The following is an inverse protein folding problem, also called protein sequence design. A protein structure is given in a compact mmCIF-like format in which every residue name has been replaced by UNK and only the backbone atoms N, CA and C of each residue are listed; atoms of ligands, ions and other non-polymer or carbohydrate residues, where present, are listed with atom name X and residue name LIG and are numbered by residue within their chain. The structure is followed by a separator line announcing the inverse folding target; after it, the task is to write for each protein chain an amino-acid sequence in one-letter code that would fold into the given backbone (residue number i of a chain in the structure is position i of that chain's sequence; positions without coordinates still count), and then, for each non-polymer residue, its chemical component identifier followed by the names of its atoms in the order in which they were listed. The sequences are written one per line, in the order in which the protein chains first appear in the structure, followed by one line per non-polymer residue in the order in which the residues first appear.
data_IF_741048766609
#
_entry.id   IF_741048766609
#
_cell.length_a   1.000
_cell.length_b   1.000
_cell.length_c   1.000
_cell.angle_alpha   90.00
_cell.angle_beta   90.00
_cell.angle_gamma   90.00
#
_symmetry.space_group_name_H-M   'P 1'
#
loop_
_entity.id
_entity.type
_entity.pdbx_description
1 polymer ?
#
# COMPACT_ATOMS: atom_id res chain seq x y z
N UNK A 1 -0.31 19.81 -26.21
CA UNK A 1 -1.21 19.22 -26.83
C UNK A 1 -0.95 18.20 -27.41
N UNK A 2 -0.95 17.33 -26.34
CA UNK A 2 -0.81 15.84 -26.87
C UNK A 2 -2.01 15.02 -27.76
N UNK A 3 -1.69 14.64 -28.47
CA UNK A 3 -2.51 14.50 -29.92
C UNK A 3 -3.36 13.24 -29.02
N UNK A 4 -4.62 13.26 -28.93
CA UNK A 4 -5.31 12.10 -28.52
C UNK A 4 -5.19 10.73 -29.38
N UNK A 5 -5.42 9.55 -28.43
CA UNK A 5 -5.35 8.41 -29.24
C UNK A 5 -6.84 8.10 -30.15
N UNK A 6 -6.99 7.16 -31.29
CA UNK A 6 -8.11 6.95 -31.84
C UNK A 6 -9.23 6.59 -30.96
N UNK A 7 -8.93 5.95 -29.60
CA UNK A 7 -9.59 5.12 -28.80
C UNK A 7 -10.20 6.13 -27.66
N UNK A 8 -9.41 6.98 -27.54
CA UNK A 8 -9.68 8.44 -26.39
C UNK A 8 -10.68 9.39 -27.43
N UNK A 9 -10.75 9.49 -29.03
CA UNK A 9 -11.24 10.30 -29.56
C UNK A 9 -12.60 9.88 -29.46
N UNK A 10 -13.14 8.48 -29.56
CA UNK A 10 -14.55 8.17 -29.71
C UNK A 10 -14.79 7.28 -28.03
N UNK A 11 -14.24 7.64 -26.95
CA UNK A 11 -14.54 7.85 -25.57
C UNK A 11 -16.08 8.78 -25.64
N UNK A 12 -16.72 7.83 -24.16
CA UNK A 12 -17.98 8.55 -24.09
C UNK A 12 -16.97 10.17 -22.97
N UNK A 13 -17.76 10.85 -22.60
CA UNK A 13 -17.62 12.39 -22.32
C UNK A 13 -17.66 11.93 -20.45
N UNK A 14 -18.24 11.23 -20.17
CA UNK A 14 -18.47 10.53 -18.62
C UNK A 14 -16.41 9.66 -18.24
N UNK A 15 -16.10 8.88 -19.80
CA UNK A 15 -15.28 8.35 -19.19
C UNK A 15 -14.19 9.01 -19.88
N UNK A 16 -14.22 10.31 -20.22
CA UNK A 16 -12.74 11.17 -20.24
C UNK A 16 -12.89 11.93 -19.49
N UNK A 17 -14.33 12.21 -18.48
CA UNK A 17 -13.64 13.05 -17.25
C UNK A 17 -13.66 12.14 -16.03
N UNK A 18 -13.46 11.08 -16.02
CA UNK A 18 -12.67 9.91 -15.18
C UNK A 18 -11.53 10.27 -15.89
N UNK A 19 -11.15 9.93 -17.04
CA UNK A 19 -9.66 10.02 -16.86
C UNK A 19 -8.65 11.21 -16.93
N UNK A 20 -9.43 12.34 -17.04
CA UNK A 20 -9.09 13.51 -16.13
C UNK A 20 -9.06 13.62 -14.45
N UNK A 21 -9.83 12.90 -14.24
CA UNK A 21 -9.53 12.85 -12.80
C UNK A 21 -8.77 11.86 -12.30
N UNK A 22 -8.50 10.28 -13.05
CA UNK A 22 -7.22 9.76 -13.12
C UNK A 22 -5.88 10.57 -13.32
N UNK A 23 -5.88 11.40 -14.18
CA UNK A 23 -4.70 12.19 -14.18
C UNK A 23 -4.36 12.83 -13.20
N UNK A 24 -5.37 13.46 -12.63
CA UNK A 24 -5.27 14.43 -11.30
C UNK A 24 -4.29 13.69 -10.30
N UNK A 25 -4.81 12.37 -10.05
CA UNK A 25 -4.22 11.65 -9.06
C UNK A 25 -2.82 11.40 -9.71
N UNK A 26 -2.35 12.23 -10.35
CA UNK A 26 -0.76 11.79 -10.80
C UNK A 26 -0.58 10.27 -11.34
N UNK A 27 0.75 10.07 -11.20
CA UNK A 27 1.68 8.74 -12.17
C UNK A 27 2.18 8.08 -11.12
N UNK A 28 1.85 6.83 -11.60
CA UNK A 28 2.34 5.24 -10.65
C UNK A 28 3.27 4.48 -11.43
N UNK A 29 2.94 3.30 -10.63
CA UNK A 29 3.54 1.84 -12.14
C UNK A 29 2.78 1.52 -13.16
N UNK A 30 1.23 2.21 -13.52
CA UNK A 30 0.82 2.03 -15.08
C UNK A 30 1.89 3.39 -16.18
N UNK A 31 1.39 2.77 -17.29
CA UNK A 31 2.09 4.03 -18.04
C UNK A 31 1.11 5.25 -17.94
N UNK A 32 1.09 6.70 -17.84
CA UNK A 32 0.98 7.86 -17.46
C UNK A 32 0.07 8.24 -18.72
N UNK A 33 -0.52 7.42 -19.49
CA UNK A 33 -1.58 7.96 -20.54
C UNK A 33 -2.95 7.01 -20.80
N UNK A 34 -3.91 7.19 -21.42
CA UNK A 34 -4.94 6.73 -21.94
C UNK A 34 -4.62 5.12 -21.56
N UNK A 35 -4.08 4.49 -21.83
CA UNK A 35 -3.26 2.92 -22.02
C UNK A 35 -3.29 2.86 -20.87
N UNK A 36 -2.98 3.50 -20.08
CA UNK A 36 -2.64 3.45 -17.93
C UNK A 36 -3.96 3.22 -17.38
N UNK A 37 -4.93 4.35 -18.05
CA UNK A 37 -6.18 4.55 -17.62
C UNK A 37 -7.47 3.28 -17.90
N UNK A 38 -6.76 2.83 -19.32
CA UNK A 38 -8.08 1.48 -19.51
C UNK A 38 -7.38 0.37 -19.23
N UNK A 39 -6.30 -0.09 -18.30
CA UNK A 39 -5.34 -0.76 -17.68
C UNK A 39 -6.15 -0.97 -16.28
N UNK A 40 -6.14 0.52 -15.81
CA UNK A 40 -6.91 0.80 -14.05
C UNK A 40 -8.57 0.16 -14.13
N UNK A 41 -8.90 0.20 -15.25
CA UNK A 41 -10.26 0.19 -15.40
C UNK A 41 -10.98 -1.14 -15.87
N UNK A 42 -9.94 -2.38 -16.45
CA UNK A 42 -9.95 -3.53 -16.74
C UNK A 42 -9.38 -3.99 -15.47
N UNK A 43 -8.66 -3.61 -14.84
CA UNK A 43 -8.40 -4.01 -13.23
C UNK A 43 -9.75 -4.14 -12.45
N UNK A 44 -10.07 -3.24 -12.11
CA UNK A 44 -11.63 -2.86 -11.68
C UNK A 44 -12.62 -3.40 -11.64
N UNK A 45 -12.81 -3.91 -13.02
CA UNK A 45 -13.62 -4.71 -13.69
C UNK A 45 -13.59 -6.24 -13.10
N UNK A 46 -12.26 -6.80 -12.93
CA UNK A 46 -12.17 -7.97 -13.17
C UNK A 46 -11.27 -8.44 -11.93
N UNK A 47 -11.01 -7.74 -10.88
CA UNK A 47 -9.86 -8.00 -10.10
C UNK A 47 -9.68 -7.82 -8.82
N UNK A 48 -10.40 -6.28 -8.83
CA UNK A 48 -10.52 -5.11 -7.51
C UNK A 48 -11.75 -5.72 -6.82
N UNK A 49 -11.17 -5.51 -5.76
CA UNK A 49 -12.29 -5.43 -4.59
C UNK A 49 -13.25 -3.95 -4.31
N UNK A 50 -14.58 -3.79 -4.34
CA UNK A 50 -15.01 -2.74 -3.80
C UNK A 50 -14.42 -2.07 -2.42
N UNK A 51 -14.88 -2.87 -1.38
CA UNK A 51 -14.39 -2.85 -0.14
C UNK A 51 -12.42 -3.11 0.23
N UNK A 52 -12.40 -2.06 0.93
CA UNK A 52 -10.63 -2.01 1.36
C UNK A 52 -10.89 -1.80 2.80
N UNK A 53 -11.85 -1.94 3.81
CA UNK A 53 -12.04 -1.51 5.08
C UNK A 53 -12.64 -3.03 6.04
N UNK A 54 -13.59 -3.91 5.25
CA UNK A 54 -14.09 -4.84 5.98
C UNK A 54 -12.64 -5.84 6.63
N UNK A 55 -12.74 -5.56 7.63
CA UNK A 55 -11.64 -6.87 8.20
C UNK A 55 -12.02 -8.45 7.98
N UNK A 56 -13.67 -8.82 8.10
CA UNK A 56 -13.42 -9.80 7.69
C UNK A 56 -12.42 -11.11 7.02
N UNK A 57 -12.14 -10.60 5.40
CA UNK A 57 -11.10 -11.17 5.09
C UNK A 57 -10.12 -11.70 5.75
N UNK A 58 -9.75 -11.32 7.04
CA UNK A 58 -8.64 -12.15 7.40
C UNK A 58 -9.44 -12.80 8.67
N UNK A 59 -10.01 -13.09 8.84
CA UNK A 59 -10.85 -14.44 9.58
C UNK A 59 -10.41 -15.61 8.43
N UNK A 60 -10.47 -15.66 7.58
CA UNK A 60 -10.16 -17.03 6.31
C UNK A 60 -9.54 -17.10 5.39
N UNK A 61 -7.91 -16.39 5.71
CA UNK A 61 -6.41 -15.35 4.91
C UNK A 61 -6.48 -17.44 4.02
N UNK A 62 -6.68 -18.41 4.37
CA UNK A 62 -6.28 -19.55 3.62
C UNK A 62 -7.32 -19.68 2.11
N UNK A 63 -8.41 -18.86 2.14
CA UNK A 63 -9.12 -18.69 0.88
C UNK A 63 -8.33 -17.52 -0.20
N UNK A 64 -7.95 -16.03 0.67
CA UNK A 64 -7.59 -14.79 -0.45
C UNK A 64 -5.87 -14.69 0.00
N UNK A 65 -5.09 -15.66 0.70
CA UNK A 65 -3.90 -14.92 0.71
C UNK A 65 -2.87 -16.14 -0.35
N UNK A 66 -2.73 -15.19 -0.68
CA UNK A 66 -1.89 -16.51 -2.09
C UNK A 66 0.14 -16.73 -1.10
N UNK A 67 0.14 -18.15 -1.36
CA UNK A 67 0.94 -19.00 -1.14
C UNK A 67 0.64 -19.48 0.39
N UNK A 68 -0.77 -19.37 0.79
CA UNK A 68 -0.94 -19.69 2.37
C UNK A 68 -1.07 -21.32 2.12
N UNK A 69 -1.26 -22.30 1.14
CA UNK A 69 -1.21 -24.08 1.10
C UNK A 69 0.47 -24.18 1.35
N UNK A 70 0.94 -23.30 0.17
CA UNK A 70 3.00 -23.44 0.38
C UNK A 70 3.46 -23.01 1.42
N UNK A 71 3.33 -22.33 2.35
CA UNK A 71 3.46 -21.56 3.35
C UNK A 71 3.85 -22.40 4.48
N UNK A 72 4.68 -22.66 5.07
CA UNK A 72 5.23 -23.18 6.68
C UNK A 72 4.38 -23.16 8.02
N UNK A 73 3.90 -24.11 8.82
CA UNK A 73 3.08 -23.40 9.87
C UNK A 73 3.52 -22.32 10.49
N UNK A 74 5.20 -21.98 10.91
CA UNK A 74 5.71 -20.95 11.50
C UNK A 74 5.49 -19.46 10.43
N UNK A 75 5.65 -19.88 9.03
CA UNK A 75 5.20 -18.60 8.11
C UNK A 75 3.37 -18.48 8.34
N UNK A 76 2.90 -19.31 8.73
CA UNK A 76 1.51 -19.07 8.51
C UNK A 76 1.29 -18.46 10.13
N UNK A 77 1.99 -18.92 11.29
CA UNK A 77 1.79 -18.41 12.21
C UNK A 77 2.16 -16.47 12.40
N UNK A 78 3.42 -16.33 12.04
CA UNK A 78 3.86 -15.19 11.18
C UNK A 78 2.84 -14.10 11.29
N UNK A 79 2.05 -14.55 10.22
CA UNK A 79 0.75 -13.73 9.41
C UNK A 79 0.02 -13.72 10.34
N UNK A 80 -0.09 -14.24 11.13
CA UNK A 80 -1.52 -14.19 12.10
C UNK A 80 -1.10 -13.26 13.55
N UNK A 81 0.46 -13.23 13.46
CA UNK A 81 0.85 -12.38 14.94
C UNK A 81 1.62 -10.93 14.84
N UNK A 82 0.54 -10.19 15.86
CA UNK A 82 0.70 -9.00 15.93
C UNK A 82 2.09 -8.24 16.26
N UNK A 83 2.40 -7.62 15.69
CA UNK A 83 3.94 -7.42 15.48
C UNK A 83 4.09 -5.84 16.10
N UNK A 84 3.02 -4.73 16.20
CA UNK A 84 2.58 -3.60 16.71
C UNK A 84 3.21 -3.67 18.63
N UNK A 85 3.89 -3.44 19.09
CA UNK A 85 4.28 -3.03 20.35
C UNK A 85 3.27 -2.66 21.00
N UNK A 86 2.70 -1.54 21.13
CA UNK A 86 1.39 -1.61 21.24
C UNK A 86 -0.02 -0.93 20.83
N UNK A 87 -1.31 -1.66 21.50
CA UNK A 87 -2.26 -0.97 20.51
C UNK A 87 -2.30 0.49 19.72
N UNK A 88 -3.05 0.54 18.88
CA UNK A 88 -2.89 1.90 18.19
C UNK A 88 -3.82 2.50 18.70
N UNK A 89 -3.90 3.72 18.47
CA UNK A 89 -4.98 4.73 19.10
C UNK A 89 -5.95 4.64 17.99
N UNK A 90 -7.32 5.03 18.21
CA UNK A 90 -8.34 5.57 17.34
C UNK A 90 -7.40 6.99 16.02
N UNK A 91 -7.93 6.78 15.24
CA UNK A 91 -7.64 7.86 14.08
C UNK A 91 -8.32 9.17 14.46
N UNK A 92 -7.85 10.33 15.33
CA UNK A 92 -9.21 10.87 15.30
C UNK A 92 -10.05 11.77 14.24
N UNK A 93 -11.28 12.12 14.69
CA UNK A 93 -11.75 12.70 13.15
C UNK A 93 -12.48 11.29 12.18
N UNK A 94 -13.03 12.15 10.96
CA UNK A 94 -13.69 11.28 10.09
C UNK A 94 -12.59 10.09 9.76
N UNK A 95 -13.06 9.54 8.98
CA UNK A 95 -12.11 8.37 8.79
C UNK A 95 -12.09 9.00 7.46
N UNK A 96 -10.63 9.07 6.53
CA UNK A 96 -9.88 9.06 5.22
C UNK A 96 -10.23 7.90 4.42
N UNK A 97 -9.78 8.07 3.42
CA UNK A 97 -10.22 6.98 2.23
C UNK A 97 -9.41 7.32 0.37
N UNK A 98 -9.10 6.44 0.51
CA UNK A 98 -8.51 6.38 -1.13
C UNK A 98 -9.65 7.31 -1.98
N UNK A 99 -8.54 7.34 -3.24
CA UNK A 99 -9.66 7.86 -4.01
C UNK A 99 -9.79 6.60 -4.77
N UNK A 100 -11.13 6.44 -5.84
CA UNK A 100 -11.78 5.05 -6.17
C UNK A 100 -10.93 4.73 -7.18
N UNK A 101 -9.72 4.74 -7.59
CA UNK A 101 -8.83 4.27 -8.85
C UNK A 101 -8.47 3.09 -7.95
N UNK A 102 -8.18 1.79 -8.66
CA UNK A 102 -7.36 0.89 -8.74
C UNK A 102 -6.17 1.36 -8.30
N UNK A 103 -5.27 2.04 -9.62
CA UNK A 103 -4.12 2.31 -9.37
C UNK A 103 -3.67 3.63 -10.11
N UNK A 104 -2.50 4.50 -9.41
CA UNK A 104 -2.30 4.68 -8.40
C UNK A 104 -3.34 4.97 -7.38
N UNK A 105 -2.73 4.17 -6.49
CA UNK A 105 -4.19 4.49 -4.80
C UNK A 105 -3.29 5.43 -4.34
N UNK A 106 -3.77 6.55 -3.89
CA UNK A 106 -3.70 7.68 -3.40
C UNK A 106 -4.89 8.25 -2.70
N UNK A 107 -4.85 8.96 -1.59
CA UNK A 107 -5.60 9.83 -0.48
C UNK A 107 -6.03 11.40 -1.04
N UNK A 108 -4.89 11.80 -1.83
CA UNK A 108 -4.94 13.25 -2.72
C UNK A 108 -4.52 12.86 -4.15
N UNK A 109 -4.69 14.31 -4.76
CA UNK A 109 -4.41 14.81 -5.73
C UNK A 109 -2.64 14.87 -6.03
N UNK A 110 -1.92 15.03 -6.82
CA UNK A 110 -0.85 15.34 -7.04
C UNK A 110 -0.75 16.92 -7.34
N UNK A 111 0.30 17.29 -6.63
CA UNK A 111 0.18 18.96 -6.29
C UNK A 111 -0.15 19.85 -5.02
N UNK A 112 -1.53 18.80 -4.69
CA UNK A 112 -2.19 19.32 -3.50
C UNK A 112 -0.55 19.56 -2.52
N UNK A 113 -1.05 21.36 -1.21
CA UNK A 113 0.00 21.33 -0.61
C UNK A 113 -0.07 20.39 0.45
N UNK A 114 1.05 20.38 0.71
CA UNK A 114 1.73 19.05 2.19
C UNK A 114 2.32 20.26 2.81
N UNK A 115 2.20 19.69 4.28
CA UNK A 115 2.98 20.58 5.52
C UNK A 115 3.94 20.23 5.62
N UNK A 116 5.23 21.65 5.36
CA UNK A 116 6.60 20.95 4.98
C UNK A 116 7.05 20.68 6.40
N UNK A 117 6.85 20.52 7.67
CA UNK A 117 7.38 20.30 9.01
C UNK A 117 6.84 18.58 8.74
N UNK A 118 5.61 18.28 8.29
CA UNK A 118 5.09 16.51 8.47
C UNK A 118 5.66 16.16 7.28
N UNK A 119 6.19 16.81 6.39
CA UNK A 119 6.94 15.89 5.26
C UNK A 119 8.29 15.78 5.59
N UNK A 120 9.01 16.78 6.06
CA UNK A 120 10.30 16.59 6.80
C UNK A 120 10.44 15.39 8.01
N UNK A 121 9.62 15.41 8.86
CA UNK A 121 9.28 14.45 9.93
C UNK A 121 9.27 13.03 9.23
N UNK A 122 8.43 13.06 8.40
CA UNK A 122 8.15 11.93 7.83
C UNK A 122 9.16 11.27 6.98
N UNK A 123 9.76 11.92 6.12
CA UNK A 123 10.66 11.80 4.93
C UNK A 123 12.08 10.98 6.42
N UNK A 124 12.21 11.92 7.52
CA UNK A 124 13.52 11.42 8.40
C UNK A 124 13.11 9.99 9.31
N UNK A 125 11.87 9.78 9.78
CA UNK A 125 11.31 8.51 10.49
C UNK A 125 11.27 7.15 9.53
N UNK A 126 10.81 7.48 7.92
CA UNK A 126 10.83 6.93 7.24
C UNK A 126 12.37 6.27 7.07
N UNK A 127 13.18 7.11 6.37
CA UNK A 127 15.03 6.94 6.61
C UNK A 127 15.56 6.27 7.52
N UNK A 128 15.16 6.54 8.47
CA UNK A 128 15.88 6.00 10.27
C UNK A 128 15.15 4.65 10.02
N UNK A 129 14.46 4.18 9.44
CA UNK A 129 13.42 2.64 9.51
C UNK A 129 14.93 1.28 8.55
N UNK A 130 15.51 2.03 7.76
CA UNK A 130 16.37 1.58 7.03
C UNK A 130 17.86 1.82 8.03
N UNK A 131 18.20 2.43 8.56
CA UNK A 131 19.28 2.60 9.43
C UNK A 131 19.47 1.39 10.48
N UNK A 132 17.82 1.43 11.22
CA UNK A 132 17.98 0.80 12.81
C UNK A 132 17.34 -0.89 12.24
N UNK A 133 17.69 -1.29 10.92
CA UNK A 133 16.93 -2.68 10.60
C UNK A 133 18.20 -3.19 9.82
N UNK A 134 18.58 -3.85 10.16
CA UNK A 134 19.61 -4.36 9.81
C UNK A 134 19.31 -5.45 8.29
N UNK A 135 18.66 -6.28 8.56
CA UNK A 135 17.95 -6.99 7.46
C UNK A 135 17.19 -6.27 5.96
N UNK A 136 17.22 -5.40 6.03
CA UNK A 136 16.65 -4.72 4.88
C UNK A 136 17.75 -3.67 4.19
N UNK A 137 16.86 -3.37 3.12
CA UNK A 137 17.58 -2.25 2.02
C UNK A 137 16.70 -1.54 1.21
N UNK A 138 17.50 -0.71 0.95
CA UNK A 138 16.34 0.52 -0.08
C UNK A 138 17.08 0.13 -1.71
N UNK A 139 15.81 0.30 -2.34
CA UNK A 139 15.62 -0.11 -3.74
C UNK A 139 14.62 1.10 -3.95
N UNK A 140 14.54 0.55 -5.29
CA UNK A 140 13.37 1.47 -6.13
C UNK A 140 12.49 0.85 -5.88
N UNK A 141 10.99 1.09 -5.62
CA UNK A 141 9.38 0.50 -6.22
C UNK A 141 9.81 -0.66 -7.13
N UNK A 142 9.17 -2.07 -6.74
CA UNK A 142 8.91 -2.54 -7.78
C UNK A 142 7.59 -2.32 -8.45
N UNK A 143 6.50 -2.30 -7.60
CA UNK A 143 4.90 -1.42 -7.81
C UNK A 143 4.68 -0.27 -8.62
N UNK A 144 5.62 0.62 -7.94
CA UNK A 144 5.20 2.50 -8.44
C UNK A 144 6.70 2.35 -9.88
N UNK A 145 7.47 1.59 -10.13
CA UNK A 145 8.85 1.50 -10.70
C UNK A 145 9.50 2.89 -10.80
N UNK A 146 9.54 3.46 -9.97
CA UNK A 146 10.33 4.89 -9.14
C UNK A 146 10.14 5.04 -7.81
N UNK A 147 10.31 6.35 -6.98
CA UNK A 147 10.48 6.24 -5.54
C UNK A 147 11.39 5.35 -4.44
N UNK A 148 11.89 5.45 -3.54
CA UNK A 148 12.14 4.95 -3.01
C UNK A 148 10.97 3.52 -1.87
N UNK A 149 11.98 2.91 -1.57
CA UNK A 149 10.85 1.22 -0.64
C UNK A 149 12.29 0.69 -0.14
N UNK A 150 11.38 0.48 0.79
CA UNK A 150 12.27 -0.62 1.87
C UNK A 150 12.22 -1.84 1.64
N UNK A 151 13.08 -2.95 1.10
CA UNK A 151 13.06 -4.02 0.97
C UNK A 151 13.70 -4.94 1.82
N UNK A 152 13.54 -6.68 1.69
CA UNK A 152 13.56 -7.66 2.40
C UNK A 152 14.97 -7.67 1.94
N UNK A 153 16.16 -8.27 2.05
CA UNK A 153 17.58 -8.93 2.45
C UNK A 153 17.21 -10.25 2.32
N UNK A 154 16.44 -10.71 3.37
CA UNK A 154 16.17 -12.34 3.15
C UNK A 154 15.89 -12.95 1.92
N UNK A 155 15.33 -14.33 1.54
CA UNK A 155 14.76 -14.77 0.64
C UNK A 155 13.27 -14.78 0.83
N UNK A 156 12.72 -14.41 -0.03
CA UNK A 156 10.62 -13.86 -0.02
C UNK A 156 9.90 -15.52 0.20
N UNK A 157 9.52 -15.34 1.13
CA UNK A 157 8.50 -16.92 1.59
C UNK A 157 7.22 -16.89 0.25
N UNK A 158 6.80 -18.02 0.61
CA UNK A 158 5.37 -17.65 -0.10
C UNK A 158 4.23 -17.01 -0.07
N UNK A 159 4.00 -16.71 1.02
CA UNK A 159 3.37 -15.32 1.46
C UNK A 159 3.18 -13.83 0.87
N UNK A 160 4.63 -13.76 0.81
CA UNK A 160 5.52 -12.64 0.42
C UNK A 160 6.10 -12.35 -0.58
N UNK A 161 5.60 -13.67 -1.67
CA UNK A 161 6.35 -13.36 -3.10
C UNK A 161 5.66 -12.51 -3.51
N UNK A 162 4.93 -12.10 -3.77
CA UNK A 162 3.89 -11.28 -4.73
C UNK A 162 4.68 -9.86 -4.62
N UNK A 163 5.08 -9.11 -3.73
CA UNK A 163 5.71 -7.63 -3.68
C UNK A 163 6.78 -8.09 -3.78
N UNK A 164 7.81 -9.60 -4.12
CA UNK A 164 8.98 -9.46 -4.55
C UNK A 164 10.04 -9.09 -3.17
N UNK A 165 9.63 -8.88 -1.87
CA UNK A 165 10.40 -8.79 -0.84
C UNK A 165 9.92 -7.12 -0.60
N UNK A 166 9.42 -6.37 -1.28
CA UNK A 166 9.05 -4.59 -1.08
C UNK A 166 8.23 -5.20 0.51
N UNK A 167 8.27 -4.41 1.19
CA UNK A 167 8.03 -4.11 2.28
C UNK A 167 7.28 -2.94 2.37
N UNK A 168 7.59 -1.76 2.26
CA UNK A 168 6.48 -0.28 2.27
C UNK A 168 8.03 0.65 1.77
N UNK A 169 6.90 1.36 0.37
CA UNK A 169 7.25 2.77 0.26
C UNK A 169 5.87 3.95 0.31
N UNK A 170 6.48 5.08 0.22
CA UNK A 170 5.92 6.44 0.61
C UNK A 170 5.79 7.22 -0.92
N UNK A 171 4.09 7.36 -0.94
CA UNK A 171 4.02 8.25 -2.29
C UNK A 171 4.80 10.06 -2.22
N UNK A 172 5.54 10.11 -3.23
CA UNK A 172 6.05 11.56 -3.26
C UNK A 172 4.55 12.46 -3.52
N UNK A 173 3.62 12.25 -3.91
CA UNK A 173 2.68 12.69 -4.48
C UNK A 173 1.87 13.65 -3.41
N UNK A 174 1.67 12.67 -2.38
CA UNK A 174 0.71 13.03 -1.08
C UNK A 174 0.74 12.34 -0.03
N UNK A 175 1.88 11.73 0.38
CA UNK A 175 2.30 11.34 0.96
C UNK A 175 1.64 10.23 1.75
N UNK A 176 0.82 10.06 1.59
CA UNK A 176 0.16 8.38 1.49
C UNK A 176 1.01 7.31 1.11
N UNK A 177 1.18 5.76 1.61
CA UNK A 177 2.31 5.38 1.43
C UNK A 177 1.58 3.64 1.59
N UNK A 178 2.37 2.50 1.28
CA UNK A 178 1.97 1.24 1.16
C UNK A 178 2.84 0.46 2.37
N UNK A 179 2.05 -0.70 2.96
CA UNK A 179 2.97 -1.21 3.62
C UNK A 179 2.45 -2.82 3.75
N UNK A 180 3.77 -3.64 3.59
CA UNK A 180 2.84 -5.30 4.07
C UNK A 180 2.90 -5.55 5.06
N UNK A 181 2.01 -6.07 5.91
CA UNK A 181 1.71 -6.19 7.37
C UNK A 181 1.25 -7.85 7.78
N UNK A 182 1.32 -7.78 8.72
CA UNK A 182 0.57 -9.15 8.83
C UNK A 182 -0.86 -9.15 9.37
N UNK A 183 -1.59 -10.06 9.23
CA UNK A 183 -2.75 -9.84 9.21
C UNK A 183 -3.67 -9.75 10.02
N UNK A 184 -3.03 -9.54 11.74
CA UNK A 184 -3.25 -9.09 12.82
C UNK A 184 -2.81 -7.60 12.42
N UNK A 185 -1.69 -6.96 12.57
CA UNK A 185 -1.67 -5.65 12.30
C UNK A 185 -2.63 -4.97 11.27
N UNK A 186 -2.64 -5.38 10.17
CA UNK A 186 -3.21 -4.93 9.22
C UNK A 186 -4.33 -4.52 9.68
N UNK A 187 -5.03 -5.60 10.38
CA UNK A 187 -6.19 -5.74 11.25
C UNK A 187 -6.72 -4.39 11.91
N UNK A 188 -5.55 -4.06 12.66
CA UNK A 188 -5.70 -3.26 14.01
C UNK A 188 -5.75 -1.70 13.20
N UNK A 189 -4.68 -2.07 12.19
CA UNK A 189 -4.72 -0.44 11.43
C UNK A 189 -5.79 -0.19 10.33
N UNK A 190 -6.43 -1.00 9.99
CA UNK A 190 -7.83 -0.28 8.95
C UNK A 190 -8.48 -0.26 10.08
N UNK A 191 -8.47 -1.08 11.60
CA UNK A 191 -9.85 -0.86 12.46
C UNK A 191 -9.66 0.39 13.10
N UNK A 192 -8.48 0.65 13.08
CA UNK A 192 -8.45 2.12 13.90
C UNK A 192 -8.28 3.42 13.30
N UNK A 193 -8.56 3.30 11.76
CA UNK A 193 -8.78 4.36 10.86
C UNK A 193 -7.91 4.98 10.10
N UNK A 194 -6.31 3.96 10.18
CA UNK A 194 -4.83 4.58 10.07
C UNK A 194 -5.03 4.59 8.43
N UNK A 195 -5.31 3.23 7.42
CA UNK A 195 -5.34 2.78 6.45
C UNK A 195 -6.76 1.98 5.91
N UNK A 196 -6.69 1.92 4.82
CA UNK A 196 -7.23 0.53 4.07
C UNK A 196 -6.59 -0.21 3.38
N UNK A 197 -7.09 -1.61 2.87
CA UNK A 197 -6.27 -1.99 2.32
C UNK A 197 -6.61 -1.45 0.60
N UNK A 198 -4.90 -2.19 -0.70
CA UNK A 198 -5.10 -2.13 -1.60
C UNK A 198 -6.23 -3.02 -2.31
N UNK A 199 -6.86 -1.96 -3.07
CA UNK A 199 -8.11 -3.01 -3.67
C UNK A 199 -7.99 -3.99 -4.42
N UNK A 200 -6.77 -5.08 -4.89
CA UNK A 200 -5.52 -5.92 -5.26
C UNK A 200 -5.21 -6.79 -3.78
N UNK A 201 -5.63 -6.49 -3.14
CA UNK A 201 -5.14 -7.03 -1.70
C UNK A 201 -5.80 -8.23 -1.50
N UNK A 202 -5.12 -9.88 -1.48
CA UNK A 202 -5.34 -10.82 -1.43
C UNK A 202 -6.18 -11.64 -2.74
N UNK A 203 -5.76 -11.22 -3.91
CA UNK A 203 -5.76 -11.46 -5.08
C UNK A 203 -4.32 -11.99 -5.36
N UNK A 204 -4.15 -12.68 -6.71
CA UNK A 204 -2.97 -13.24 -7.14
C UNK A 204 -2.11 -11.84 -7.38
N UNK A 205 -1.96 -11.02 -7.19
CA UNK A 205 -1.64 -9.81 -7.40
C UNK A 205 -0.49 -9.13 -5.97
N UNK A 206 -1.17 -9.15 -5.37
CA UNK A 206 -0.56 -8.36 -3.74
C UNK A 206 -1.24 -8.98 -2.50
N UNK A 207 -0.29 -9.13 -1.51
CA UNK A 207 -0.56 -9.86 -0.16
C UNK A 207 -1.52 -9.43 0.46
N UNK A 208 -2.24 -10.53 1.24
CA UNK A 208 -3.68 -9.83 1.83
C UNK A 208 -3.57 -8.56 3.07
N UNK A 209 -2.35 -8.87 3.44
CA UNK A 209 -2.37 -7.54 4.46
C UNK A 209 -1.24 -6.27 4.04
N UNK A 210 -1.56 -6.02 2.25
CA UNK A 210 -1.12 -5.11 1.87
C UNK A 210 -1.92 -3.83 1.83
N UNK A 211 -1.36 -2.92 2.91
CA UNK A 211 -1.99 -1.74 2.81
C UNK A 211 -1.65 -0.57 2.95
N UNK A 212 -2.47 0.57 2.50
CA UNK A 212 -1.96 1.27 2.25
C UNK A 212 -2.25 2.75 3.51
N UNK A 213 -1.28 3.30 4.38
CA UNK A 213 -1.48 4.46 5.11
C UNK A 213 -1.64 5.54 4.56
N UNK A 214 -2.84 6.19 5.32
CA UNK A 214 -3.36 7.76 4.74
C UNK A 214 -2.29 8.88 4.97
N UNK A 215 -2.98 9.79 4.08
CA UNK A 215 -1.71 11.03 4.15
C UNK A 215 -1.52 11.24 5.46
N UNK A 216 -0.54 11.56 6.39
CA UNK A 216 -0.57 12.52 7.76
C UNK A 216 -0.82 13.83 8.02
N UNK A 217 -1.50 13.93 8.80
CA UNK A 217 -1.90 15.45 9.11
C UNK A 217 -0.94 16.09 9.95
N UNK A 218 -0.20 15.21 10.64
CA UNK A 218 0.66 16.15 12.06
C UNK A 218 1.95 15.41 11.84
N UNK A 219 2.71 15.48 12.75
CA UNK A 219 4.12 14.99 13.56
C UNK A 219 3.46 13.94 13.96
N UNK A 220 2.67 13.76 14.83
CA UNK A 220 1.89 12.71 16.12
C UNK A 220 1.25 11.64 15.31
N UNK A 221 0.96 11.86 14.11
CA UNK A 221 0.81 10.72 12.96
C UNK A 221 1.77 9.96 12.63
N UNK A 222 2.88 10.88 12.09
CA UNK A 222 4.09 10.10 11.43
C UNK A 222 4.40 9.45 12.61
N UNK A 223 4.61 9.65 13.85
CA UNK A 223 5.25 8.68 14.53
C UNK A 223 4.45 7.62 15.16
N UNK A 224 3.36 7.47 14.89
CA UNK A 224 1.79 6.31 14.53
C UNK A 224 2.92 5.58 13.46
N UNK A 225 2.83 6.07 12.15
CA UNK A 225 3.26 5.50 10.82
C UNK A 225 4.59 4.55 10.64
N UNK A 226 5.78 5.42 11.45
CA UNK A 226 7.28 4.93 12.02
C UNK A 226 6.86 3.33 12.57
N UNK A 227 5.87 3.35 13.69
CA UNK A 227 5.16 2.38 14.49
C UNK A 227 4.99 0.75 13.54
N UNK A 228 3.73 1.51 12.49
CA UNK A 228 3.07 1.01 11.81
C UNK A 228 4.21 0.32 10.91
N UNK A 229 5.04 0.93 10.08
CA UNK A 229 6.02 0.32 9.26
C UNK A 229 7.51 -0.52 10.05
N UNK A 230 7.03 -0.69 11.07
CA UNK A 230 8.32 -1.57 11.49
C UNK A 230 7.67 -2.53 12.38
N UNK A 231 6.74 -2.58 12.51
CA UNK A 231 5.92 -3.84 12.56
C UNK A 231 5.61 -4.38 11.29
N UNK A 232 5.61 -3.54 10.25
CA UNK A 232 5.35 -4.60 8.49
C UNK A 232 6.82 -5.17 8.37
N UNK A 233 8.27 -4.56 8.53
CA UNK A 233 9.68 -5.09 8.99
C UNK A 233 9.86 -6.20 9.30
N UNK A 234 9.23 -6.03 10.86
CA UNK A 234 9.42 -7.50 11.87
C UNK A 234 8.49 -8.28 11.53
N UNK A 235 7.45 -8.34 11.01
CA UNK A 235 6.34 -9.48 10.14
C UNK A 235 7.33 -10.21 8.79
N UNK A 236 7.56 -9.10 8.23
CA UNK A 236 8.27 -9.75 6.67
C UNK A 236 9.87 -10.34 7.20
N UNK A 237 10.28 -10.15 8.28
CA UNK A 237 11.99 -10.72 8.79
C UNK A 237 11.37 -11.63 9.41
N UNK A 238 10.09 -12.29 10.24
CA UNK A 238 9.71 -13.10 11.35
C UNK A 238 10.03 -14.65 10.37
N UNK A 239 9.25 -14.47 9.58
CA UNK A 239 8.97 -15.85 8.43
C UNK A 239 10.76 -16.73 8.56
N UNK A 240 11.49 -16.25 8.43
CA UNK A 240 12.88 -16.47 8.53
C UNK A 240 13.42 -17.22 9.98
N UNK A 241 12.82 -17.17 11.07
CA UNK A 241 13.47 -17.47 11.86
C UNK A 241 12.81 -18.94 12.14
N UNK A 242 14.26 -19.59 12.50
CA UNK A 242 13.73 -21.09 12.61
C UNK A 242 13.58 -21.23 14.15
#
# INVERSE_FOLDING_TARGET
MDSLTSSEAEASPALVEEYQQWRAVGPGGAPFDWNGFMLCKKAEITQARDDTTNLALYDSPEQYAKGWKEATEAQRRAAQTCFLKQPLPERPGPRSRAKHFVFPQRERNDGEPQDAQVQAAYQTAFEQLGEVNSRVEWKTSVLEKHGRALFLQDPVTPLISSSKGEICHVHRSDLSGHVTLSFADAREVIGKGWGERHRLSGTETLHLGYTMLYVPRNVAEVEVYAQIYQAGIEYMTSGHQE
#
